data_IF_463873211148
#
_entry.id   IF_463873211148
#
_cell.length_a   1.000
_cell.length_b   1.000
_cell.length_c   1.000
_cell.angle_alpha   90.00
_cell.angle_beta   90.00
_cell.angle_gamma   90.00
#
_symmetry.space_group_name_H-M   'P 1'
#
loop_
_entity.id
_entity.type
_entity.pdbx_description
1 polymer ?
#
# COMPACT_ATOMS: atom_id res chain seq x y z
N UNK A 1 0.93 -19.36 -4.06
CA UNK A 1 0.77 -18.18 -4.89
C UNK A 1 0.71 -17.13 -3.61
N UNK A 2 1.27 -15.66 -3.81
CA UNK A 2 1.18 -14.55 -3.00
C UNK A 2 2.19 -13.49 -3.90
N UNK A 3 1.31 -12.27 -3.18
CA UNK A 3 1.83 -10.77 -3.45
C UNK A 3 3.30 -10.53 -2.37
N UNK A 4 4.37 -9.97 -3.66
CA UNK A 4 5.12 -9.39 -3.81
C UNK A 4 5.28 -8.32 -1.69
N UNK A 5 4.23 -7.79 -1.99
CA UNK A 5 3.96 -6.56 -0.86
C UNK A 5 3.59 -7.26 0.52
N UNK A 6 2.12 -7.88 0.31
CA UNK A 6 1.70 -8.24 1.67
C UNK A 6 1.53 -9.56 1.80
N UNK A 7 2.06 -10.36 1.00
CA UNK A 7 2.73 -12.11 1.02
C UNK A 7 1.01 -12.70 1.16
N UNK A 8 -0.34 -12.22 1.06
CA UNK A 8 -1.57 -12.75 0.75
C UNK A 8 -1.61 -13.43 -0.67
N UNK A 9 -2.21 -14.54 -0.44
CA UNK A 9 -2.81 -14.93 -1.98
C UNK A 9 -3.39 -14.25 -2.53
N UNK A 10 -3.36 -14.49 -3.95
CA UNK A 10 -4.36 -13.99 -5.08
C UNK A 10 -5.78 -14.72 -5.26
N UNK A 11 -6.81 -14.74 -5.62
CA UNK A 11 -8.01 -15.18 -5.74
C UNK A 11 -8.22 -15.12 -7.05
N UNK A 12 -9.06 -16.75 -7.81
CA UNK A 12 -8.95 -17.27 -9.29
C UNK A 12 -9.89 -16.53 -9.75
N UNK A 13 -9.58 -16.19 -11.16
CA UNK A 13 -10.41 -15.09 -11.99
C UNK A 13 -11.72 -16.15 -12.64
N UNK A 14 -12.60 -15.84 -12.93
CA UNK A 14 -13.86 -16.44 -13.54
C UNK A 14 -13.56 -17.15 -14.89
N UNK A 15 -12.36 -17.01 -15.37
CA UNK A 15 -11.70 -17.67 -16.73
C UNK A 15 -10.80 -18.38 -16.43
N UNK A 16 -10.33 -19.40 -14.97
CA UNK A 16 -9.59 -20.58 -14.94
C UNK A 16 -10.62 -21.43 -15.31
N UNK A 17 -9.68 -22.29 -15.96
CA UNK A 17 -10.17 -24.01 -16.43
C UNK A 17 -10.13 -24.44 -15.21
N UNK A 18 -9.51 -24.69 -14.38
CA UNK A 18 -9.71 -25.60 -12.62
C UNK A 18 -9.36 -24.59 -12.01
N UNK A 19 -10.27 -23.79 -11.50
CA UNK A 19 -9.67 -23.12 -10.07
C UNK A 19 -10.02 -23.34 -8.44
N UNK A 20 -9.11 -23.09 -7.73
CA UNK A 20 -8.76 -23.62 -6.40
C UNK A 20 -9.61 -22.11 -5.48
N UNK A 21 -11.15 -21.64 -5.51
CA UNK A 21 -11.28 -20.40 -5.05
C UNK A 21 -10.97 -20.82 -3.29
N UNK A 22 -11.03 -19.53 -2.67
CA UNK A 22 -10.83 -19.47 -1.14
C UNK A 22 -12.19 -19.95 -0.75
N UNK A 23 -12.38 -21.00 0.35
CA UNK A 23 -13.65 -21.53 1.21
C UNK A 23 -14.92 -20.37 1.08
N UNK A 24 -16.27 -20.98 0.95
CA UNK A 24 -17.47 -19.97 0.74
C UNK A 24 -17.57 -19.14 1.96
N UNK A 25 -17.74 -18.04 1.89
CA UNK A 25 -18.09 -17.33 2.98
C UNK A 25 -16.82 -16.88 3.87
N UNK A 26 -15.66 -17.23 3.31
CA UNK A 26 -14.61 -16.54 4.10
C UNK A 26 -14.26 -14.98 3.64
N UNK A 27 -14.20 -14.80 2.22
CA UNK A 27 -14.14 -13.72 1.65
C UNK A 27 -15.52 -13.05 1.40
N UNK A 28 -15.98 -11.95 1.82
CA UNK A 28 -16.61 -10.92 0.65
C UNK A 28 -16.50 -10.60 -0.25
N UNK A 29 -17.85 -10.42 -1.62
CA UNK A 29 -17.29 -10.30 -2.94
C UNK A 29 -16.14 -8.76 -2.84
N UNK A 30 -16.13 -7.92 -2.79
CA UNK A 30 -15.05 -7.13 -2.83
C UNK A 30 -13.61 -7.11 -2.10
N UNK A 31 -13.34 -8.00 -1.29
CA UNK A 31 -12.09 -8.86 -1.03
C UNK A 31 -12.03 -9.92 -2.18
N UNK A 32 -12.87 -10.75 -2.77
CA UNK A 32 -12.02 -11.40 -3.57
C UNK A 32 -11.99 -10.50 -4.86
N UNK A 33 -12.52 -9.87 -4.84
CA UNK A 33 -12.41 -9.35 -6.36
C UNK A 33 -11.15 -8.21 -6.31
N UNK A 34 -10.69 -7.87 -4.78
CA UNK A 34 -9.46 -7.21 -5.06
C UNK A 34 -8.39 -8.08 -5.22
N UNK A 35 -8.16 -9.31 -4.09
CA UNK A 35 -7.60 -10.55 -4.55
C UNK A 35 -7.34 -10.96 -5.87
N UNK A 36 -8.04 -10.58 -6.91
CA UNK A 36 -8.25 -10.79 -8.28
C UNK A 36 -7.12 -10.61 -8.81
N UNK A 37 -6.71 -9.65 -9.13
CA UNK A 37 -5.85 -8.19 -9.73
C UNK A 37 -5.05 -8.04 -9.17
N UNK A 38 -3.76 -8.00 -10.12
CA UNK A 38 -2.69 -7.65 -9.78
C UNK A 38 -1.88 -7.10 -11.49
N UNK A 39 -0.67 -6.24 -10.97
CA UNK A 39 0.27 -5.75 -11.41
C UNK A 39 1.70 -6.50 -11.35
N UNK A 40 2.23 -7.55 -12.12
CA UNK A 40 3.45 -7.45 -12.24
C UNK A 40 4.68 -6.31 -12.92
N UNK A 41 5.66 -6.29 -12.05
CA UNK A 41 7.00 -5.28 -12.23
C UNK A 41 7.96 -6.23 -12.37
N UNK A 42 8.88 -6.24 -13.37
CA UNK A 42 10.19 -7.04 -13.02
C UNK A 42 10.64 -6.88 -14.71
N UNK A 43 12.17 -6.70 -14.16
CA UNK A 43 12.98 -7.12 -16.06
C UNK A 43 12.55 -8.03 -16.86
N UNK A 44 12.25 -9.16 -16.43
CA UNK A 44 12.19 -10.39 -17.21
C UNK A 44 11.00 -10.31 -17.28
N UNK A 45 9.95 -9.26 -17.59
CA UNK A 45 8.75 -8.97 -18.09
C UNK A 45 8.79 -8.85 -19.75
N UNK A 46 8.22 -8.61 -20.36
CA UNK A 46 8.35 -8.54 -22.04
C UNK A 46 8.11 -6.66 -22.11
N UNK A 47 7.14 -6.70 -21.16
CA UNK A 47 6.50 -5.09 -21.03
C UNK A 47 6.98 -4.22 -19.99
N UNK A 48 7.95 -4.90 -18.78
CA UNK A 48 8.52 -4.52 -17.18
C UNK A 48 7.47 -3.99 -16.78
N UNK A 49 6.11 -4.00 -17.15
CA UNK A 49 5.09 -3.28 -16.43
C UNK A 49 3.95 -4.16 -16.85
N UNK A 50 2.61 -5.18 -16.64
CA UNK A 50 1.89 -5.39 -16.65
C UNK A 50 0.62 -5.75 -15.58
N UNK A 51 -0.70 -5.50 -16.16
CA UNK A 51 -2.00 -5.48 -15.34
C UNK A 51 -2.63 -7.54 -15.46
N UNK A 52 -2.36 -7.70 -14.60
CA UNK A 52 -2.75 -9.13 -14.64
C UNK A 52 -3.50 -9.88 -13.85
N UNK A 53 -4.15 -10.72 -14.02
CA UNK A 53 -5.06 -11.36 -13.16
C UNK A 53 -4.91 -12.96 -12.91
N UNK A 54 -5.30 -13.49 -11.69
CA UNK A 54 -4.43 -14.76 -11.65
C UNK A 54 -5.57 -15.80 -11.95
N UNK A 55 -4.93 -16.56 -13.08
CA UNK A 55 -5.86 -17.68 -13.76
C UNK A 55 -5.42 -19.17 -13.06
N UNK A 56 -5.19 -19.11 -11.94
CA UNK A 56 -4.86 -20.26 -10.89
C UNK A 56 -3.81 -21.04 -11.15
N UNK A 57 -3.34 -22.31 -11.05
CA UNK A 57 -2.06 -23.61 -11.21
C UNK A 57 -0.91 -22.63 -11.98
N UNK A 58 -0.47 -21.67 -10.97
CA UNK A 58 0.93 -21.58 -11.29
C UNK A 58 1.00 -20.22 -12.26
N UNK A 59 -0.48 -19.53 -12.87
CA UNK A 59 -0.23 -18.73 -14.07
C UNK A 59 -1.38 -17.39 -13.59
N UNK A 60 -0.46 -16.20 -14.38
CA UNK A 60 -1.20 -14.97 -14.28
C UNK A 60 -1.26 -15.09 -16.00
N UNK A 61 -2.91 -14.23 -16.25
CA UNK A 61 -2.97 -13.72 -17.38
C UNK A 61 -2.50 -12.66 -17.82
N UNK A 62 -2.32 -11.95 -18.45
CA UNK A 62 -2.11 -10.43 -19.24
C UNK A 62 -2.73 -9.86 -19.84
N UNK A 63 -3.28 -8.61 -19.59
CA UNK A 63 -4.41 -7.82 -20.55
C UNK A 63 -3.92 -7.37 -21.51
N UNK A 64 -3.02 -8.14 -22.65
CA UNK A 64 -2.83 -8.07 -24.18
C UNK A 64 -3.77 -8.20 -24.96
N UNK A 65 -3.61 -7.30 -26.58
CA UNK A 65 -4.25 -8.26 -27.42
C UNK A 65 -3.84 -9.55 -28.33
N UNK A 66 -2.39 -9.56 -27.51
CA UNK A 66 -2.18 -11.35 -27.42
C UNK A 66 -2.23 -11.68 -25.83
N UNK A 67 -2.83 -12.90 -25.79
CA UNK A 67 -2.91 -13.54 -24.34
C UNK A 67 -1.30 -13.52 -23.79
N UNK A 68 -0.79 -12.36 -22.96
CA UNK A 68 0.40 -13.35 -22.44
C UNK A 68 0.01 -13.94 -20.90
N UNK A 69 0.47 -15.40 -21.16
CA UNK A 69 0.77 -16.29 -19.98
C UNK A 69 1.90 -15.80 -19.09
N UNK A 70 1.96 -15.73 -17.84
CA UNK A 70 3.17 -15.59 -17.11
C UNK A 70 3.15 -16.56 -16.06
N UNK A 71 3.96 -17.21 -16.09
CA UNK A 71 4.45 -18.24 -14.61
C UNK A 71 4.55 -17.89 -13.83
N UNK A 72 4.10 -17.98 -12.80
CA UNK A 72 4.86 -17.05 -11.37
C UNK A 72 6.05 -17.61 -10.99
N UNK A 73 6.17 -19.05 -10.98
CA UNK A 73 7.14 -19.56 -10.12
C UNK A 73 7.83 -20.23 -11.06
N UNK A 74 9.66 -20.10 -11.61
CA UNK A 74 10.43 -20.68 -12.50
C UNK A 74 12.07 -20.99 -11.94
N UNK A 75 12.88 -21.50 -12.24
CA UNK A 75 14.01 -21.81 -11.89
C UNK A 75 14.83 -19.96 -11.27
N UNK A 76 15.25 -20.34 -9.95
CA UNK A 76 15.43 -18.98 -9.75
C UNK A 76 14.97 -18.02 -9.29
N UNK A 77 13.16 -18.34 -8.96
CA UNK A 77 12.67 -17.36 -8.15
C UNK A 77 11.28 -17.11 -8.49
N UNK A 78 10.38 -16.26 -7.84
CA UNK A 78 9.04 -16.04 -8.42
C UNK A 78 9.37 -14.70 -9.14
N UNK A 79 8.28 -14.46 -10.12
CA UNK A 79 8.28 -13.28 -10.74
C UNK A 79 7.10 -12.28 -9.47
N UNK A 80 7.99 -10.89 -9.61
CA UNK A 80 7.76 -9.77 -8.34
C UNK A 80 6.05 -8.82 -9.11
N UNK A 81 4.63 -9.68 -8.71
CA UNK A 81 3.70 -9.42 -8.62
C UNK A 81 2.84 -9.05 -6.97
N UNK A 82 1.87 -7.90 -7.29
CA UNK A 82 1.37 -7.02 -6.13
C UNK A 82 0.18 -7.14 -6.55
N UNK A 83 -0.77 -7.31 -5.52
CA UNK A 83 -2.10 -6.67 -5.75
C UNK A 83 -2.15 -4.86 -6.54
N UNK A 84 -3.11 -5.05 -6.93
CA UNK A 84 -3.12 -3.44 -7.29
C UNK A 84 -3.19 -1.97 -6.51
N UNK A 85 -4.02 -2.59 -4.99
CA UNK A 85 -2.82 -1.24 -4.27
C UNK A 85 -1.81 -1.59 -3.77
N UNK A 86 -1.03 -2.51 -3.67
CA UNK A 86 0.02 -2.79 -3.12
C UNK A 86 1.29 -2.13 -3.81
N UNK A 87 0.97 -2.58 -5.01
CA UNK A 87 1.89 -1.56 -6.35
C UNK A 87 1.53 -0.34 -6.07
N UNK A 88 0.50 0.28 -5.86
CA UNK A 88 0.25 1.73 -5.84
C UNK A 88 0.59 2.25 -4.74
N UNK A 89 0.74 1.91 -3.07
CA UNK A 89 1.31 1.95 -2.00
C UNK A 89 3.31 1.98 -2.19
N UNK A 90 3.86 0.87 -3.09
CA UNK A 90 4.93 0.50 -3.18
C UNK A 90 5.30 1.76 -4.02
N UNK A 91 4.90 2.66 -5.47
CA UNK A 91 5.11 2.96 -5.99
C UNK A 91 4.88 4.72 -5.47
N UNK A 92 4.06 4.76 -4.72
CA UNK A 92 4.27 6.08 -3.81
C UNK A 92 5.45 5.94 -3.04
N UNK A 93 5.56 5.32 -1.62
CA UNK A 93 7.06 5.10 -1.48
C UNK A 93 8.14 5.55 -2.06
N UNK A 94 8.78 4.82 -3.39
CA UNK A 94 9.46 4.55 -4.05
C UNK A 94 9.38 5.90 -5.20
N UNK A 95 8.35 6.99 -5.01
CA UNK A 95 7.99 7.99 -5.59
C UNK A 95 7.56 7.69 -7.26
N UNK A 96 7.33 6.75 -7.67
CA UNK A 96 7.02 6.12 -8.83
C UNK A 96 4.97 6.17 -9.55
N UNK A 97 4.49 7.37 -9.25
CA UNK A 97 3.30 7.19 -9.11
C UNK A 97 2.92 7.28 -10.86
N UNK A 98 3.85 8.08 -11.21
CA UNK A 98 3.66 7.96 -12.99
C UNK A 98 4.16 6.58 -13.44
N UNK A 99 3.78 6.88 -15.01
CA UNK A 99 4.04 5.82 -16.04
C UNK A 99 5.33 6.09 -16.66
N UNK A 100 6.12 6.67 -16.45
CA UNK A 100 7.19 7.56 -17.05
C UNK A 100 8.67 6.17 -17.02
N UNK A 101 9.23 6.30 -17.97
CA UNK A 101 10.10 5.39 -18.29
C UNK A 101 11.37 5.60 -17.01
N UNK A 102 11.41 6.66 -16.83
CA UNK A 102 12.17 6.50 -15.37
C UNK A 102 11.84 6.04 -14.13
N UNK A 103 10.14 6.18 -13.73
CA UNK A 103 9.65 5.59 -12.65
C UNK A 103 9.61 4.47 -12.68
N UNK A 104 9.47 3.46 -14.00
CA UNK A 104 9.19 2.01 -14.15
C UNK A 104 10.72 1.67 -14.19
N UNK A 105 11.76 2.18 -14.80
CA UNK A 105 13.24 2.00 -14.31
C UNK A 105 13.46 1.92 -12.64
N UNK A 106 13.01 2.99 -12.26
CA UNK A 106 13.49 2.32 -10.68
C UNK A 106 12.60 1.55 -9.86
N UNK A 107 11.78 1.02 -10.47
CA UNK A 107 10.58 -0.05 -9.83
C UNK A 107 11.35 -1.43 -10.11
N UNK A 108 11.98 -1.49 -11.26
CA UNK A 108 12.53 -2.83 -11.68
C UNK A 108 14.15 -2.64 -10.96
N UNK A 109 14.67 -1.80 -10.72
CA UNK A 109 15.95 -1.78 -9.56
C UNK A 109 15.71 -2.64 -8.55
N UNK A 110 14.49 -2.68 -8.20
CA UNK A 110 13.92 -3.15 -6.86
C UNK A 110 14.62 -5.12 -7.02
N UNK A 111 14.16 -5.99 -8.37
CA UNK A 111 14.69 -6.70 -8.73
C UNK A 111 16.25 -7.01 -8.99
N UNK A 112 16.92 -6.13 -9.56
CA UNK A 112 18.14 -6.19 -9.57
C UNK A 112 18.79 -6.25 -7.89
N UNK A 113 18.80 -4.88 -7.31
CA UNK A 113 19.63 -4.88 -5.99
C UNK A 113 18.94 -5.74 -5.41
N UNK A 114 17.80 -6.56 -5.14
CA UNK A 114 17.52 -7.57 -3.88
C UNK A 114 17.41 -8.52 -4.00
N UNK A 115 17.60 -9.01 -5.59
CA UNK A 115 17.51 -10.14 -6.27
C UNK A 115 16.18 -10.74 -6.85
N UNK A 116 15.65 -11.41 -7.12
CA UNK A 116 14.12 -12.42 -7.57
C UNK A 116 13.59 -12.61 -6.19
N UNK A 117 12.43 -12.17 -6.22
CA UNK A 117 11.46 -13.12 -5.37
C UNK A 117 11.24 -14.54 -5.09
N UNK A 118 11.59 -14.48 -3.55
CA UNK A 118 11.93 -16.38 -3.41
C UNK A 118 10.87 -16.93 -3.37
N UNK A 119 10.98 -18.83 -3.40
CA UNK A 119 10.26 -19.61 -4.34
C UNK A 119 9.84 -20.23 -2.88
N UNK A 120 9.07 -21.37 -3.57
CA UNK A 120 8.31 -22.59 -2.36
C UNK A 120 7.81 -21.90 -1.45
N UNK A 121 7.32 -22.21 0.23
CA UNK A 121 7.41 -21.28 1.04
C UNK A 121 7.54 -19.78 1.28
N UNK A 122 8.50 -19.28 0.83
CA UNK A 122 8.56 -18.19 0.72
C UNK A 122 8.43 -17.24 -1.03
N UNK A 123 7.52 -18.05 -1.65
CA UNK A 123 7.48 -17.86 -2.54
C UNK A 123 6.72 -16.51 -2.84
N UNK A 124 7.28 -15.29 -3.61
CA UNK A 124 6.92 -14.25 -3.66
C UNK A 124 8.01 -12.92 -2.57
N UNK A 125 8.75 -13.46 -2.06
CA UNK A 125 9.49 -12.93 -0.78
C UNK A 125 10.27 -11.93 -1.16
N UNK A 126 10.61 -11.04 -0.96
CA UNK A 126 11.49 -10.35 -1.01
C UNK A 126 13.36 -10.56 -0.70
N UNK A 127 14.44 -10.96 -0.62
CA UNK A 127 15.39 -11.08 -0.37
C UNK A 127 15.45 -9.88 0.55
N UNK A 128 16.21 -10.57 1.60
CA UNK A 128 16.67 -8.81 2.75
C UNK A 128 15.87 -8.37 3.15
N UNK A 129 14.38 -7.96 3.01
CA UNK A 129 13.04 -8.07 3.63
C UNK A 129 12.70 -8.85 5.24
N UNK A 130 12.65 -8.16 6.02
CA UNK A 130 11.82 -8.51 7.22
C UNK A 130 10.50 -8.57 7.28
N UNK A 131 9.66 -9.46 6.63
CA UNK A 131 7.99 -8.61 6.52
C UNK A 131 7.60 -9.41 7.97
N UNK A 132 7.40 -10.38 8.38
CA UNK A 132 7.37 -10.42 9.66
C UNK A 132 7.56 -9.61 10.81
N UNK A 133 8.46 -8.57 11.30
CA UNK A 133 8.92 -8.25 12.11
C UNK A 133 8.23 -6.18 11.90
N UNK A 134 7.95 -6.00 10.82
CA UNK A 134 8.01 -4.87 10.27
C UNK A 134 6.87 -3.55 10.73
N UNK A 135 6.78 -2.48 11.79
CA UNK A 135 6.12 -1.79 11.84
C UNK A 135 4.89 -2.54 12.99
N UNK A 136 4.05 -1.70 13.57
CA UNK A 136 3.37 -2.47 14.73
C UNK A 136 2.38 -3.43 14.73
N UNK A 137 2.23 -3.51 12.88
CA UNK A 137 1.09 -4.31 12.98
C UNK A 137 1.45 -5.65 12.22
N UNK A 138 2.77 -6.34 12.99
CA UNK A 138 3.33 -7.60 13.03
C UNK A 138 2.07 -8.73 12.30
N UNK A 139 3.18 -9.67 11.09
CA UNK A 139 2.61 -10.90 10.87
C UNK A 139 3.10 -11.69 10.09
N UNK A 140 3.54 -12.63 10.73
CA UNK A 140 4.14 -13.74 9.48
C UNK A 140 2.74 -14.86 8.76
N UNK A 141 3.18 -14.60 7.94
CA UNK A 141 2.72 -15.64 6.82
C UNK A 141 3.11 -16.84 6.49
N UNK A 142 3.93 -17.22 6.73
CA UNK A 142 4.39 -18.86 6.13
C UNK A 142 3.51 -20.11 7.13
N UNK A 143 3.00 -19.81 7.94
CA UNK A 143 2.33 -20.55 8.80
C UNK A 143 1.16 -20.91 7.52
N UNK A 144 0.89 -20.26 7.33
CA UNK A 144 -1.14 -20.14 6.94
C UNK A 144 -0.30 -20.94 5.27
N UNK A 145 0.77 -20.97 4.46
CA UNK A 145 1.00 -21.72 3.15
C UNK A 145 1.55 -23.12 3.30
N UNK A 146 0.76 -23.76 2.90
CA UNK A 146 1.30 -25.45 2.75
C UNK A 146 1.21 -26.04 1.09
N UNK A 147 1.94 -26.96 1.35
CA UNK A 147 1.86 -27.74 0.11
C UNK A 147 0.75 -28.78 -0.19
N UNK A 148 -0.02 -28.88 -0.73
CA UNK A 148 -1.33 -30.31 -0.84
C UNK A 148 -0.60 -31.57 -0.57
N UNK A 149 -1.12 -32.43 0.06
CA UNK A 149 -0.52 -33.42 -0.05
C UNK A 149 -0.09 -34.04 -1.16
N UNK A 150 -1.04 -34.20 -2.76
CA UNK A 150 -0.79 -34.80 -3.68
C UNK A 150 -0.45 -33.70 -4.98
N UNK A 151 -0.42 -32.34 -4.87
CA UNK A 151 0.15 -31.52 -5.56
C UNK A 151 1.25 -30.27 -5.98
N UNK A 152 1.29 -30.18 -6.68
CA UNK A 152 3.02 -29.20 -7.19
C UNK A 152 2.63 -27.89 -6.53
N UNK A 153 1.25 -27.40 -6.07
CA UNK A 153 1.09 -26.24 -6.03
C UNK A 153 1.02 -25.09 -4.28
N UNK A 154 1.32 -24.61 -3.89
CA UNK A 154 1.42 -23.72 -2.34
C UNK A 154 -0.04 -23.27 -2.64
N UNK A 155 -0.96 -23.71 -1.06
CA UNK A 155 -1.84 -23.29 -1.28
C UNK A 155 -2.03 -21.94 0.56
N UNK A 156 -3.11 -21.36 0.53
CA UNK A 156 -3.39 -20.62 1.77
C UNK A 156 -4.19 -21.06 2.17
N UNK A 157 -4.04 -21.17 3.53
CA UNK A 157 -5.35 -21.90 4.63
C UNK A 157 -6.14 -20.47 5.08
N UNK A 158 -7.17 -20.46 4.69
CA UNK A 158 -8.48 -19.03 4.63
C UNK A 158 -8.76 -19.06 6.17
N UNK A 159 -8.98 -20.32 6.44
CA UNK A 159 -9.67 -20.96 7.97
C UNK A 159 -8.61 -20.31 8.95
N UNK A 160 -7.92 -21.05 8.73
CA UNK A 160 -6.58 -21.11 10.07
C UNK A 160 -6.28 -19.35 10.20
N UNK A 161 -5.87 -18.63 9.13
CA UNK A 161 -5.83 -17.66 8.91
C UNK A 161 -6.99 -16.76 9.61
N UNK A 162 -7.85 -16.66 9.33
CA UNK A 162 -9.48 -16.35 10.21
C UNK A 162 -9.15 -16.81 11.47
N UNK A 163 -9.47 -18.06 11.72
CA UNK A 163 -9.70 -18.43 13.10
C UNK A 163 -8.08 -17.65 13.89
N UNK A 164 -6.95 -17.68 13.91
CA UNK A 164 -6.09 -16.93 14.75
C UNK A 164 -6.17 -15.41 14.56
N UNK A 165 -7.85 -14.73 14.33
CA UNK A 165 -8.08 -13.43 14.33
C UNK A 165 -6.84 -12.45 13.60
N UNK A 166 -6.55 -12.94 12.05
CA UNK A 166 -5.87 -12.49 11.10
C UNK A 166 -6.85 -11.86 9.73
N UNK A 167 -8.12 -11.89 10.23
CA UNK A 167 -9.18 -11.36 9.23
C UNK A 167 -9.04 -9.86 8.81
N UNK A 168 -8.47 -9.23 9.48
CA UNK A 168 -8.00 -7.60 9.48
C UNK A 168 -7.20 -7.47 8.12
N UNK A 169 -6.31 -8.36 7.74
CA UNK A 169 -5.14 -8.87 6.87
C UNK A 169 -6.27 -8.48 5.18
N UNK A 170 -6.86 -9.35 5.45
CA UNK A 170 -7.83 -9.71 4.48
C UNK A 170 -8.48 -8.39 3.74
N UNK A 171 -8.62 -7.27 4.66
CA UNK A 171 -9.60 -5.93 4.08
C UNK A 171 -8.86 -5.15 3.18
N UNK A 172 -10.03 -4.82 1.99
CA UNK A 172 -9.26 -4.02 1.11
C UNK A 172 -8.34 -2.62 1.68
N UNK A 173 -7.25 -2.33 1.56
CA UNK A 173 -6.42 -1.21 2.10
C UNK A 173 -6.53 0.03 1.60
N UNK A 174 -7.71 0.42 0.63
CA UNK A 174 -7.77 1.63 -0.11
C UNK A 174 -9.53 2.19 0.79
N UNK A 175 -9.78 1.62 1.46
CA UNK A 175 -10.91 1.79 1.93
C UNK A 175 -10.89 2.91 3.25
N UNK A 176 -11.28 4.53 3.01
CA UNK A 176 -11.24 5.10 3.84
C UNK A 176 -12.33 5.94 4.87
N UNK A 177 -11.85 5.96 5.88
CA UNK A 177 -13.39 6.62 6.93
C UNK A 177 -13.69 7.47 5.98
N UNK A 178 -15.07 7.93 6.33
CA UNK A 178 -15.93 9.23 5.83
C UNK A 178 -15.18 9.99 6.30
N UNK A 179 -14.70 11.36 5.38
CA UNK A 179 -14.39 12.41 5.71
C UNK A 179 -15.40 13.45 6.35
N UNK A 180 -14.69 14.38 7.00
CA UNK A 180 -16.11 15.14 7.37
C UNK A 180 -15.52 17.08 7.39
N UNK A 181 -15.49 17.71 6.15
CA UNK A 181 -15.22 19.32 5.69
C UNK A 181 -15.17 20.24 7.15
N UNK A 182 -16.12 20.34 7.52
CA UNK A 182 -16.34 20.64 8.81
C UNK A 182 -16.85 20.07 10.19
N UNK A 183 -16.32 20.72 11.67
CA UNK A 183 -16.69 19.78 12.60
C UNK A 183 -18.40 20.04 13.20
N UNK A 184 -18.31 19.38 13.44
CA UNK A 184 -20.08 19.29 13.04
C UNK A 184 -20.39 19.78 14.74
N UNK A 185 -21.62 20.91 14.99
CA UNK A 185 -22.02 21.54 15.87
C UNK A 185 -22.56 20.41 17.42
N UNK A 186 -22.96 19.33 16.66
CA UNK A 186 -23.14 18.28 18.17
C UNK A 186 -21.67 18.03 18.53
N UNK A 187 -20.80 17.93 18.22
CA UNK A 187 -19.78 17.99 19.08
C UNK A 187 -19.36 18.41 19.78
N UNK A 188 -19.63 19.53 20.07
CA UNK A 188 -18.92 20.66 20.74
C UNK A 188 -19.59 20.63 22.30
N UNK A 189 -18.18 20.36 23.11
CA UNK A 189 -18.63 20.10 24.45
C UNK A 189 -19.78 21.13 24.90
N UNK A 190 -20.30 21.42 26.15
CA UNK A 190 -20.77 22.43 26.77
C UNK A 190 -19.80 23.08 27.03
N UNK A 191 -20.12 25.02 27.44
CA UNK A 191 -19.14 25.92 27.79
C UNK A 191 -17.87 25.69 28.54
N UNK A 192 -17.02 25.87 28.03
CA UNK A 192 -15.39 25.08 29.39
C UNK A 192 -15.75 25.64 30.31
N UNK A 193 -15.18 25.23 30.95
CA UNK A 193 -15.04 25.63 32.73
C UNK A 193 -14.35 26.95 32.66
N UNK A 194 -15.13 28.15 33.45
CA UNK A 194 -14.19 29.45 33.95
C UNK A 194 -12.86 29.12 34.93
N UNK A 195 -13.01 28.11 35.67
CA UNK A 195 -11.45 28.01 36.61
C UNK A 195 -11.17 26.52 36.13
N UNK A 196 -10.00 26.20 36.24
CA UNK A 196 -9.38 24.97 36.46
C UNK A 196 -8.23 25.14 37.40
N UNK A 197 -7.91 24.41 38.56
CA UNK A 197 -6.77 23.96 38.93
C UNK A 197 -5.29 23.26 38.41
N UNK A 198 -5.34 22.41 37.51
CA UNK A 198 -4.71 21.77 36.70
C UNK A 198 -3.60 22.52 35.65
N UNK A 199 -2.39 22.18 35.83
CA UNK A 199 -1.20 23.26 35.14
C UNK A 199 -1.53 23.03 33.47
N UNK A 200 -1.96 21.54 33.10
CA UNK A 200 -1.79 21.67 31.63
C UNK A 200 -3.21 23.11 31.05
N UNK A 201 -3.95 22.71 31.63
CA UNK A 201 -5.19 23.27 31.04
C UNK A 201 -5.14 24.76 31.42
N UNK A 202 -3.87 25.58 32.54
CA UNK A 202 -3.82 26.93 33.15
C UNK A 202 -2.94 27.23 32.15
N UNK A 203 -2.19 26.67 30.93
CA UNK A 203 -1.30 26.89 30.20
C UNK A 203 -1.83 28.08 29.00
N UNK A 204 -0.66 28.75 28.81
CA UNK A 204 -1.27 29.95 27.56
C UNK A 204 -1.26 28.85 26.36
N UNK A 205 -2.58 29.33 25.20
CA UNK A 205 -2.39 28.22 24.23
C UNK A 205 -1.64 28.14 23.33
N UNK A 206 -0.60 28.87 23.30
CA UNK A 206 0.86 29.03 22.27
C UNK A 206 1.69 28.20 23.30
N UNK A 207 1.68 27.97 24.34
CA UNK A 207 2.94 26.92 24.94
C UNK A 207 1.95 25.31 24.57
N UNK A 208 0.76 25.61 24.71
CA UNK A 208 -0.11 24.40 24.43
C UNK A 208 0.01 23.94 22.57
N UNK A 209 0.50 24.92 21.78
CA UNK A 209 1.09 24.44 20.59
C UNK A 209 2.26 23.83 20.41
N UNK A 210 2.86 24.68 20.92
CA UNK A 210 4.68 24.21 21.22
C UNK A 210 4.59 22.74 21.76
N UNK A 211 3.78 21.98 22.71
CA UNK A 211 3.92 21.12 23.37
C UNK A 211 3.34 19.87 22.46
N UNK A 212 2.42 20.59 21.87
CA UNK A 212 1.11 19.50 21.30
C UNK A 212 2.24 18.71 20.10
N UNK A 213 3.39 19.19 19.44
CA UNK A 213 4.05 18.32 18.20
C UNK A 213 4.98 17.34 19.19
N UNK A 214 5.30 17.16 20.06
CA UNK A 214 6.11 16.20 20.68
C UNK A 214 5.43 15.29 21.20
N UNK A 215 3.78 15.01 21.32
CA UNK A 215 3.12 13.86 22.01
C UNK A 215 3.29 12.84 20.51
N UNK A 216 3.49 11.89 20.90
CA UNK A 216 2.65 10.58 19.60
C UNK A 216 1.42 10.75 19.76
N UNK A 217 0.94 10.09 18.50
CA UNK A 217 -0.98 9.92 18.56
C UNK A 217 -1.62 9.46 18.86
N UNK A 218 -1.35 8.69 19.59
CA UNK A 218 -2.16 7.99 21.25
C UNK A 218 -2.35 9.01 22.18
N UNK A 219 -0.97 9.67 22.77
CA UNK A 219 -0.71 10.44 23.56
C UNK A 219 -1.55 11.70 23.33
N UNK A 220 -1.58 12.38 21.99
CA UNK A 220 -1.93 13.72 21.69
C UNK A 220 -3.74 13.49 21.45
N UNK A 221 -4.53 12.39 20.65
CA UNK A 221 -5.55 11.91 20.58
C UNK A 221 -6.20 11.97 22.52
N UNK A 222 -5.44 10.95 23.22
CA UNK A 222 -5.69 10.77 24.71
C UNK A 222 -6.10 12.28 25.18
N UNK A 223 -4.79 13.29 25.24
CA UNK A 223 -4.72 14.40 26.05
C UNK A 223 -6.02 15.34 25.69
N UNK A 224 -6.07 15.47 24.62
CA UNK A 224 -7.48 15.68 23.84
C UNK A 224 -8.72 15.84 24.02
N UNK A 225 -9.01 14.71 24.38
CA UNK A 225 -9.86 13.62 24.82
C UNK A 225 -10.54 13.68 26.11
N UNK A 226 -9.39 13.83 27.36
CA UNK A 226 -9.43 14.18 28.70
C UNK A 226 -10.64 14.84 28.97
N UNK A 227 -10.39 16.45 29.13
CA UNK A 227 -11.51 17.56 29.41
C UNK A 227 -12.14 18.03 28.64
N UNK A 228 -13.10 18.85 28.79
CA UNK A 228 -14.16 19.63 27.93
C UNK A 228 -13.26 20.88 27.53
N UNK A 229 -12.36 21.70 28.15
CA UNK A 229 -11.21 22.90 28.04
C UNK A 229 -10.81 22.23 26.03
N UNK A 230 -9.87 20.97 26.94
CA UNK A 230 -9.36 20.05 25.72
C UNK A 230 -9.92 20.19 24.71
N UNK A 231 -10.93 19.55 24.95
CA UNK A 231 -12.05 18.99 24.10
C UNK A 231 -12.45 19.91 23.05
N UNK A 232 -12.69 21.13 23.44
CA UNK A 232 -13.38 22.40 23.20
C UNK A 232 -12.00 22.87 22.23
N UNK A 233 -10.81 22.91 22.77
CA UNK A 233 -9.87 23.64 21.64
C UNK A 233 -9.33 22.34 21.20
N UNK A 234 -9.47 21.19 21.27
CA UNK A 234 -8.98 20.02 19.88
C UNK A 234 -10.11 20.77 19.00
N UNK A 235 -11.39 20.80 18.82
CA UNK A 235 -12.40 21.19 18.34
C UNK A 235 -12.40 23.02 17.22
N UNK A 236 -11.87 23.23 17.59
CA UNK A 236 -11.42 24.57 17.32
C UNK A 236 -10.17 25.08 17.07
N UNK A 237 -9.23 24.91 17.92
CA UNK A 237 -7.86 25.02 17.53
C UNK A 237 -6.76 24.42 16.99
N UNK A 238 -7.05 23.03 17.96
CA UNK A 238 -5.91 22.41 17.26
C UNK A 238 -5.85 21.48 16.05
N UNK A 239 -7.13 21.92 15.50
CA UNK A 239 -7.56 20.68 14.25
C UNK A 239 -6.07 20.95 13.28
N UNK A 240 -5.74 21.88 13.29
CA UNK A 240 -4.70 22.05 12.51
C UNK A 240 -3.08 21.16 12.96
N UNK A 241 -3.07 21.00 14.24
CA UNK A 241 -2.01 19.91 14.46
C UNK A 241 -2.28 18.15 14.42
N UNK A 242 -3.89 17.86 14.53
CA UNK A 242 -4.31 16.84 13.85
C UNK A 242 -4.31 16.60 12.41
N UNK A 243 -4.60 17.20 11.65
CA UNK A 243 -4.25 17.91 9.92
C UNK A 243 -3.13 17.44 9.66
N UNK A 244 -2.05 18.39 10.05
CA UNK A 244 -0.69 18.12 9.73
C UNK A 244 0.08 16.00 10.35
N UNK A 245 -0.55 15.91 11.68
CA UNK A 245 -0.55 14.38 12.03
C UNK A 245 -0.71 13.66 11.19
N UNK A 246 -2.28 13.60 10.63
CA UNK A 246 -2.65 13.25 9.57
C UNK A 246 -2.13 12.64 8.38
N UNK A 247 -1.32 13.83 7.52
CA UNK A 247 -0.70 13.96 6.27
C UNK A 247 0.75 13.76 6.47
N UNK A 248 1.40 13.31 7.56
CA UNK A 248 2.02 13.11 8.02
C UNK A 248 2.83 11.28 8.14
N UNK A 249 1.49 11.03 8.61
CA UNK A 249 1.23 9.46 8.46
C UNK A 249 1.42 8.97 7.15
N UNK A 250 1.32 9.67 6.03
CA UNK A 250 1.72 8.94 4.66
C UNK A 250 0.34 7.82 4.14
N UNK A 251 0.15 7.00 5.00
CA UNK A 251 -1.14 5.97 4.51
C UNK A 251 -2.43 6.28 4.89
N UNK A 252 -2.68 7.26 5.97
CA UNK A 252 -3.74 7.74 6.48
C UNK A 252 -4.39 8.81 5.06
N UNK A 253 -4.12 8.91 4.15
CA UNK A 253 -4.65 9.67 2.65
C UNK A 253 -4.73 8.81 1.85
N UNK A 254 -5.73 8.88 0.74
CA UNK A 254 -5.69 8.40 0.02
C UNK A 254 -4.65 8.30 -1.12
N UNK A 255 -3.94 7.49 -2.19
CA UNK A 255 -3.39 8.05 -3.52
C UNK A 255 -4.20 8.68 -4.21
N UNK A 256 -2.96 9.70 -5.02
CA UNK A 256 -3.80 10.59 -6.37
C UNK A 256 -4.86 9.59 -7.02
N UNK A 257 -3.88 8.32 -7.27
CA UNK A 257 -4.46 7.33 -8.58
C UNK A 257 -6.10 6.80 -8.12
N UNK A 258 -5.63 7.10 -6.55
CA UNK A 258 -6.89 5.95 -5.59
C UNK A 258 -8.33 6.77 -5.87
N UNK A 259 -8.13 8.40 -5.58
CA UNK A 259 -9.41 9.73 -5.47
C UNK A 259 -9.63 9.70 -6.68
N UNK A 260 -8.60 9.63 -7.67
CA UNK A 260 -8.97 9.72 -9.26
C UNK A 260 -10.25 8.59 -9.18
N UNK A 261 -9.83 7.31 -9.14
CA UNK A 261 -10.56 6.34 -9.09
C UNK A 261 -11.81 6.34 -8.46
N UNK A 262 -12.14 7.17 -7.45
CA UNK A 262 -13.28 7.08 -6.64
C UNK A 262 -14.51 7.90 -7.31
N UNK A 263 -15.85 6.96 -7.26
CA UNK A 263 -16.69 7.61 -7.64
C UNK A 263 -17.18 9.09 -7.53
N UNK A 264 -17.60 9.70 -9.07
CA UNK A 264 -17.95 11.50 -8.96
C UNK A 264 -18.91 11.69 -7.64
N UNK A 265 -19.42 10.88 -7.38
CA UNK A 265 -20.29 11.00 -6.13
C UNK A 265 -19.71 11.39 -4.75
N UNK A 266 -18.62 10.43 -4.20
CA UNK A 266 -17.57 10.57 -3.20
C UNK A 266 -17.14 11.78 -3.62
N UNK A 267 -16.25 11.77 -4.65
CA UNK A 267 -15.59 13.31 -4.81
C UNK A 267 -16.03 14.63 -4.73
N UNK A 268 -17.72 14.79 -5.32
CA UNK A 268 -18.51 15.93 -5.33
C UNK A 268 -19.15 16.23 -3.89
N UNK A 269 -19.02 15.31 -3.07
CA UNK A 269 -19.94 15.03 -1.47
C UNK A 269 -18.76 15.27 -0.96
N UNK A 270 -17.29 15.49 -1.36
CA UNK A 270 -15.99 15.60 -0.21
C UNK A 270 -16.00 14.54 1.35
N UNK A 271 -16.58 13.63 1.16
CA UNK A 271 -16.46 12.73 2.14
C UNK A 271 -15.11 11.69 1.68
N UNK A 272 -14.18 11.73 1.50
CA UNK A 272 -12.83 11.14 0.99
C UNK A 272 -11.97 13.10 0.93
N UNK A 273 -10.55 11.82 1.60
CA UNK A 273 -9.32 13.24 1.61
C UNK A 273 -8.95 13.58 0.09
N UNK A 274 -9.28 15.07 -0.75
CA UNK A 274 -7.91 15.15 -1.60
C UNK A 274 -6.71 15.16 -0.58
N UNK A 275 -5.72 14.64 -1.56
CA UNK A 275 -4.39 14.42 -1.02
C UNK A 275 -3.43 15.54 -1.59
N UNK A 276 -3.96 16.04 -2.77
CA UNK A 276 -3.45 17.06 -3.78
C UNK A 276 -4.11 18.38 -2.99
N UNK A 277 -5.30 18.22 -2.61
CA UNK A 277 -5.96 19.73 -2.21
C UNK A 277 -6.41 19.26 -1.01
N UNK A 278 -5.82 19.10 0.66
CA UNK A 278 -6.59 18.76 1.69
C UNK A 278 -7.10 19.85 2.50
N UNK A 279 -8.59 19.68 2.62
CA UNK A 279 -9.26 20.63 3.33
C UNK A 279 -8.94 21.22 4.73
N UNK A 280 -9.14 22.54 4.73
CA UNK A 280 -8.45 23.17 6.25
C UNK A 280 -9.33 23.00 7.09
N UNK A 281 -10.64 23.48 7.04
CA UNK A 281 -11.62 23.28 8.51
C UNK A 281 -11.89 22.39 8.37
N UNK A 282 -11.29 20.65 8.25
CA UNK A 282 -11.66 19.73 8.31
C UNK A 282 -11.80 19.21 9.65
N UNK A 283 -12.90 18.05 9.92
CA UNK A 283 -13.00 17.11 11.06
C UNK A 283 -11.86 16.73 11.50
N UNK A 284 -10.24 17.01 11.42
CA UNK A 284 -8.94 15.94 11.44
C UNK A 284 -9.26 15.15 12.19
N UNK A 285 -9.16 15.69 13.68
CA UNK A 285 -9.23 14.87 14.90
C UNK A 285 -9.92 13.69 15.18
N UNK A 286 -11.31 13.63 14.25
CA UNK A 286 -12.18 12.69 14.02
C UNK A 286 -11.52 11.66 13.39
N UNK A 287 -11.04 12.48 11.72
CA UNK A 287 -10.83 11.28 10.85
C UNK A 287 -9.51 10.65 11.56
N UNK A 288 -8.10 11.43 12.47
CA UNK A 288 -7.23 10.95 13.00
C UNK A 288 -7.83 9.53 14.09
N UNK A 289 -8.76 9.64 14.64
CA UNK A 289 -9.17 8.47 15.56
C UNK A 289 -9.64 7.60 14.55
N UNK A 290 -10.67 8.01 13.57
CA UNK A 290 -11.37 6.92 13.18
C UNK A 290 -10.39 6.09 11.82
N UNK A 291 -9.50 6.77 11.60
CA UNK A 291 -8.30 5.85 10.68
C UNK A 291 -7.61 4.78 11.08
N UNK A 292 -7.18 4.96 13.06
CA UNK A 292 -6.46 4.01 13.90
C UNK A 292 -7.65 2.73 13.90
N UNK A 293 -9.20 3.00 14.32
CA UNK A 293 -9.94 2.06 14.23
C UNK A 293 -10.35 1.57 13.15
N UNK A 294 -10.33 1.77 11.90
CA UNK A 294 -10.33 0.80 10.49
C UNK A 294 -10.17 -0.19 10.27
N UNK A 295 -9.99 -1.51 10.06
CA UNK A 295 -9.18 -2.74 9.58
C UNK A 295 -8.87 -2.99 8.27
N UNK A 296 -9.63 -2.04 7.44
CA UNK A 296 -8.99 -1.15 6.09
C UNK A 296 -7.60 -0.87 6.05
N UNK A 297 -8.02 0.09 7.14
CA UNK A 297 -6.37 1.15 7.12
C UNK A 297 -5.05 0.67 8.00
N UNK A 298 -5.74 -0.47 9.22
CA UNK A 298 -4.97 -1.45 9.80
C UNK A 298 -4.05 -1.86 9.14
N UNK A 299 -4.84 -2.61 7.76
CA UNK A 299 -3.68 -3.65 6.37
C UNK A 299 -3.05 -2.33 6.31
N UNK A 300 -3.71 -1.52 5.26
CA UNK A 300 -2.77 -0.02 4.94
C UNK A 300 -1.76 0.17 5.56
N UNK A 301 -1.61 0.33 6.91
CA UNK A 301 -0.63 0.62 7.55
C UNK A 301 0.39 -0.62 7.66
N UNK A 302 -0.45 -1.91 7.51
CA UNK A 302 0.83 -3.07 7.63
C UNK A 302 2.31 -2.74 6.18
N UNK A 303 1.35 -2.77 4.93
CA UNK A 303 1.39 -2.81 3.88
C UNK A 303 2.32 -1.33 3.51
N UNK A 304 2.33 -0.30 4.22
CA UNK A 304 3.01 1.13 4.23
C UNK A 304 4.36 0.21 5.26
N UNK A 305 4.17 -0.14 6.05
CA UNK A 305 5.63 -0.28 6.74
C UNK A 305 6.38 -1.15 6.41
N UNK A 306 6.12 -2.59 5.70
CA UNK A 306 6.47 -3.33 4.64
C UNK A 306 7.23 -2.57 3.52
N UNK A 307 6.43 -1.73 2.91
CA UNK A 307 6.84 -0.83 1.44
C UNK A 307 8.45 -0.59 1.92
N UNK A 308 7.94 0.71 2.93
CA UNK A 308 9.22 1.33 3.37
C UNK A 308 10.63 0.64 4.04
N UNK A 309 10.10 -0.87 4.19
CA UNK A 309 10.69 -1.44 4.54
C UNK A 309 11.79 -2.05 3.36
N UNK A 310 11.31 -2.37 2.50
CA UNK A 310 11.54 -3.28 0.79
C UNK A 310 12.46 -1.64 0.24
N UNK A 311 12.10 -0.17 0.64
CA UNK A 311 12.35 0.85 -0.10
C UNK A 311 14.14 1.18 1.04
N UNK A 312 13.99 0.88 2.00
CA UNK A 312 15.84 0.76 2.76
C UNK A 312 16.28 -0.15 2.48
N UNK A 313 15.63 -1.61 2.53
CA UNK A 313 16.23 -2.61 1.83
C UNK A 313 17.04 -2.33 0.64
N UNK A 314 16.51 -1.73 -0.39
CA UNK A 314 16.96 -1.12 -1.35
C UNK A 314 18.27 -0.36 -1.49
N UNK A 315 17.67 1.04 -0.81
CA UNK A 315 18.48 1.92 -0.47
C UNK A 315 19.98 1.50 -0.04
N UNK A 316 19.87 0.61 0.96
CA UNK A 316 21.08 -0.10 1.91
C UNK A 316 21.56 -0.76 0.83
N UNK A 317 21.31 -1.60 -0.04
CA UNK A 317 22.17 -2.32 -0.57
C UNK A 317 22.76 -2.29 -2.42
N UNK A 318 22.00 -0.74 -2.15
CA UNK A 318 22.50 -0.37 -3.71
C UNK A 318 23.83 -0.36 -3.82
N UNK A 319 24.31 0.56 -3.11
CA UNK A 319 26.08 0.50 -3.35
C UNK A 319 26.73 -0.61 -3.07
N UNK A 320 26.34 -1.65 -2.80
CA UNK A 320 27.21 -3.54 -3.03
C UNK A 320 26.82 -4.00 -4.03
N UNK A 321 25.31 -3.68 -4.56
CA UNK A 321 24.60 -4.46 -5.74
C UNK A 321 25.68 -3.67 -6.98
N UNK A 322 26.64 -2.95 -7.18
CA UNK A 322 27.44 -2.58 -8.49
C UNK A 322 26.56 -1.67 -9.06
N UNK A 323 24.94 -1.56 -8.73
CA UNK A 323 23.71 -0.67 -9.74
C UNK A 323 24.55 0.81 -9.72
N UNK A 324 25.03 1.03 -8.71
CA UNK A 324 25.61 2.76 -8.59
C UNK A 324 26.89 2.85 -8.68
N UNK A 325 28.06 1.98 -9.03
CA UNK A 325 29.10 1.62 -8.76
C UNK A 325 29.78 2.33 -10.69
N UNK A 326 29.53 3.75 -10.28
CA UNK A 326 30.89 4.30 -11.18
C UNK A 326 31.04 5.92 -10.07
N UNK A 327 31.74 5.46 -9.25
CA UNK A 327 32.48 6.96 -8.43
C UNK A 327 33.50 7.05 -8.59
N UNK A 328 34.39 7.81 -9.58
CA UNK A 328 35.18 9.43 -9.37
C UNK A 328 35.67 9.86 -10.79
N UNK A 329 35.59 11.27 -10.84
CA UNK A 329 35.99 12.15 -11.57
C UNK A 329 35.79 12.06 -12.95
N UNK A 330 35.43 12.88 -13.70
CA UNK A 330 35.88 13.20 -14.73
C UNK A 330 35.13 12.39 -16.41
N UNK A 331 34.20 12.19 -16.85
CA UNK A 331 33.88 11.36 -17.71
C UNK A 331 32.92 9.98 -17.34
N UNK A 332 32.12 9.45 -16.97
CA UNK A 332 31.15 8.59 -16.58
C UNK A 332 30.53 7.77 -17.17
N UNK A 333 30.75 6.23 -17.56
CA UNK A 333 29.50 5.61 -18.39
C UNK A 333 28.63 5.30 -17.34
N UNK A 334 27.25 5.14 -17.79
CA UNK A 334 25.91 5.11 -16.84
C UNK A 334 26.48 3.22 -17.04
N UNK A 335 25.73 3.07 -15.83
CA UNK A 335 26.00 1.48 -15.33
C UNK A 335 25.05 0.63 -16.71
N UNK A 336 25.80 -0.51 -16.97
CA UNK A 336 25.78 -1.18 -18.26
C UNK A 336 23.90 -1.63 -17.93
N UNK A 337 23.56 -2.31 -16.66
CA UNK A 337 22.28 -2.86 -16.08
C UNK A 337 21.32 -1.78 -16.74
N UNK A 338 21.88 -0.29 -16.18
CA UNK A 338 20.48 0.60 -16.76
C UNK A 338 20.58 0.87 -18.02
N UNK A 339 21.16 0.82 -18.49
CA UNK A 339 21.25 1.08 -20.16
C UNK A 339 20.69 0.04 -20.82
N UNK A 340 20.57 -0.95 -20.40
CA UNK A 340 20.03 -2.45 -20.65
C UNK A 340 18.62 -2.31 -20.13
N UNK A 341 18.36 -2.14 -19.09
CA UNK A 341 16.73 -1.63 -18.61
C UNK A 341 16.49 -0.10 -19.51
N UNK A 342 16.76 0.46 -19.68
CA UNK A 342 16.74 2.27 -20.59
C UNK A 342 16.28 1.59 -21.78
N UNK A 343 17.22 0.74 -22.52
CA UNK A 343 16.70 0.09 -24.08
C UNK A 343 15.29 -0.88 -23.90
N UNK A 344 15.11 -1.67 -23.16
CA UNK A 344 14.07 -2.81 -23.20
C UNK A 344 12.85 -2.11 -22.81
N UNK A 345 12.55 -0.62 -21.86
CA UNK A 345 11.78 -0.03 -21.23
C UNK A 345 11.46 0.71 -22.99
N UNK A 346 12.31 1.26 -23.11
CA UNK A 346 12.16 2.25 -24.70
C UNK A 346 12.22 1.45 -25.81
N UNK A 347 11.96 -0.02 -26.11
CA UNK A 347 11.20 -0.54 -26.90
C UNK A 347 10.13 -0.28 -27.35
N UNK A 348 9.99 0.10 -28.14
CA UNK A 348 8.69 0.51 -29.25
C UNK A 348 7.95 -0.47 -29.05
N UNK A 349 7.85 -1.76 -29.21
CA UNK A 349 7.04 -2.60 -28.97
C UNK A 349 6.67 -3.50 -27.89
N UNK A 350 7.61 -3.22 -26.35
CA UNK A 350 6.93 -3.10 -25.00
C UNK A 350 6.32 -1.95 -24.28
N UNK A 351 6.49 -0.86 -25.24
CA UNK A 351 5.50 0.39 -25.40
C UNK A 351 4.71 0.25 -25.40
N UNK A 352 4.37 -0.42 -26.97
CA UNK A 352 2.89 -0.53 -27.45
C UNK A 352 2.12 -1.88 -26.39
N UNK A 353 2.74 -2.43 -26.76
CA UNK A 353 2.19 -3.72 -25.33
C UNK A 353 1.46 -3.29 -24.09
N UNK A 354 2.39 -1.94 -23.54
CA UNK A 354 1.89 -1.19 -22.03
C UNK A 354 0.63 -0.64 -22.20
N UNK A 355 0.53 0.07 -23.25
CA UNK A 355 -0.54 0.65 -23.98
C UNK A 355 -1.36 0.04 -24.28
N UNK A 356 -1.80 -1.16 -24.49
CA UNK A 356 -2.51 -1.63 -25.02
C UNK A 356 -3.29 -2.19 -23.72
N UNK A 357 -2.11 -2.60 -22.31
CA UNK A 357 -2.54 -3.25 -21.72
C UNK A 357 -3.62 -1.97 -20.45
N UNK A 358 -3.80 -0.91 -20.51
CA UNK A 358 -3.60 0.19 -19.82
C UNK A 358 -5.15 0.60 -20.76
N UNK A 359 -5.23 0.46 -21.56
CA UNK A 359 -6.70 0.94 -22.82
C UNK A 359 -8.01 0.03 -22.14
N UNK A 360 -7.63 -1.21 -21.69
CA UNK A 360 -8.81 -2.27 -21.67
C UNK A 360 -9.78 -2.14 -19.97
N UNK A 361 -8.79 -0.83 -19.63
CA UNK A 361 -9.44 -1.02 -18.13
C UNK A 361 -10.67 0.26 -18.21
N UNK A 362 -10.52 0.71 -19.05
CA UNK A 362 -11.40 2.52 -19.40
C UNK A 362 -12.65 1.91 -19.72
N UNK A 363 -13.11 0.59 -20.44
CA UNK A 363 -14.42 0.23 -20.57
C UNK A 363 -14.94 -0.70 -19.35
N UNK A 364 -16.17 0.18 -19.00
CA UNK A 364 -17.22 -0.11 -17.77
C UNK A 364 -17.12 -1.62 -18.07
N UNK A 365 -16.75 -2.34 -16.30
CA UNK A 365 -17.29 -3.55 -15.62
C UNK A 365 -18.33 -3.23 -15.35
#
# INVERSE_FOLDING_TARGET
>A
MSCTLCRLPFTPHKTSVDPYPPPPGLLTDRQYRYFINGVAIGQYLPTVLLKVEWLDQGFFGGYTGAVMVLKWESDGGTVMVFHTVCASILRRIFKCEDESNESIIKLCEIEFILGRPLQGLDGGRLPRVGYEDVGDEKLDLRPYYYLEEHGDLMRFDYEMFKNNGHSWALNKPDAFPRFRNTVAPTRFPGPPLKETTDILTKQPIDILHVLLPYLPNPSFVRLLSTCRTFRHAALTTFQAHARQRVLELGWAVPLSGEYASASQSIREQDIMVDPDAPPFDGDWLFYLSSIHKSQSLRARRRLWAIGEEIFHAVEEHRIASGYDEAISTEDTPESRTRKQLERHVGDPLAATLRKLGSLKVGGRS
#
